data_IF_757278322593
#
_entry.id   IF_757278322593
#
_cell.length_a   1.000
_cell.length_b   1.000
_cell.length_c   1.000
_cell.angle_alpha   90.00
_cell.angle_beta   90.00
_cell.angle_gamma   90.00
#
_symmetry.space_group_name_H-M   'P 1'
#
loop_
_entity.id
_entity.type
_entity.pdbx_description
1 polymer ?
#
# COMPACT_ATOMS: atom_id res chain seq x y z
N UNK A 1 23.86 4.07 7.14
CA UNK A 1 23.41 2.50 8.00
C UNK A 1 24.66 1.52 7.16
N UNK A 2 25.28 1.03 7.85
CA UNK A 2 26.39 0.13 7.41
C UNK A 2 25.97 -1.48 7.22
N UNK A 3 24.74 -2.20 7.81
CA UNK A 3 24.38 -3.41 7.35
C UNK A 3 23.20 -2.99 7.30
N UNK A 4 22.57 -3.66 6.83
CA UNK A 4 20.99 -3.73 6.50
C UNK A 4 20.65 -4.96 6.80
N UNK A 5 19.52 -5.08 7.43
CA UNK A 5 18.99 -6.12 8.21
C UNK A 5 17.79 -6.91 7.94
N UNK A 6 17.47 -8.02 7.26
CA UNK A 6 16.32 -8.53 7.05
C UNK A 6 15.35 -9.16 8.76
N UNK A 7 14.35 -8.11 8.99
CA UNK A 7 13.42 -8.72 10.19
C UNK A 7 12.12 -9.07 9.67
N UNK A 8 11.84 -9.01 8.60
CA UNK A 8 10.59 -9.69 8.95
C UNK A 8 10.05 -9.63 6.86
N UNK A 9 9.59 -10.64 6.54
CA UNK A 9 9.05 -11.16 5.17
C UNK A 9 7.39 -11.94 4.88
N UNK A 10 6.97 -10.85 3.97
CA UNK A 10 5.55 -11.57 4.15
C UNK A 10 5.57 -11.55 2.47
N UNK A 11 4.60 -12.96 2.17
CA UNK A 11 4.01 -13.14 0.58
C UNK A 11 2.89 -13.19 0.45
N UNK A 12 2.68 -12.34 -0.48
CA UNK A 12 1.30 -11.96 -1.16
C UNK A 12 0.87 -12.81 -2.28
N UNK A 13 -0.14 -13.07 -2.76
CA UNK A 13 -0.69 -13.76 -3.84
C UNK A 13 -0.60 -12.84 -5.09
N UNK A 14 -0.89 -11.43 -5.18
CA UNK A 14 -0.38 -10.56 -6.27
C UNK A 14 0.67 -10.04 -6.66
N UNK A 15 1.26 -9.38 -7.68
CA UNK A 15 2.25 -8.71 -8.01
C UNK A 15 2.04 -7.27 -6.88
N UNK A 16 3.19 -6.80 -6.40
CA UNK A 16 3.68 -5.40 -5.90
C UNK A 16 3.57 -4.57 -7.10
N UNK A 17 3.30 -3.61 -7.06
CA UNK A 17 3.54 -2.78 -7.91
C UNK A 17 4.11 -1.42 -7.52
N UNK A 18 3.59 -1.18 -6.42
CA UNK A 18 3.87 0.42 -5.38
C UNK A 18 3.81 0.07 -3.84
N UNK A 19 4.59 0.57 -3.23
CA UNK A 19 4.51 0.46 -1.28
C UNK A 19 4.80 2.07 -0.96
N UNK A 20 3.62 2.92 -0.11
CA UNK A 20 3.86 3.96 0.34
C UNK A 20 3.79 3.47 1.76
N UNK A 21 4.33 4.80 2.54
CA UNK A 21 4.25 4.90 4.03
C UNK A 21 3.57 5.92 4.36
N UNK A 22 2.58 6.46 5.45
CA UNK A 22 2.37 7.21 5.98
C UNK A 22 2.17 6.58 7.86
N UNK A 23 2.59 7.54 8.48
CA UNK A 23 2.62 7.14 9.90
C UNK A 23 2.94 5.45 10.36
N UNK A 24 2.48 5.03 10.93
CA UNK A 24 2.16 3.32 11.28
C UNK A 24 1.57 2.48 10.49
N UNK A 25 1.16 3.00 9.23
CA UNK A 25 0.67 2.46 7.91
C UNK A 25 1.07 2.31 6.97
N UNK A 26 1.68 0.91 6.17
CA UNK A 26 1.93 1.16 4.49
C UNK A 26 0.61 0.24 4.11
N UNK A 27 0.48 0.97 2.77
CA UNK A 27 -0.14 0.85 1.60
C UNK A 27 0.45 0.50 0.59
N UNK A 28 -0.05 -0.85 -0.12
CA UNK A 28 0.48 -1.80 -0.89
C UNK A 28 -0.43 -2.05 -1.87
N UNK A 29 0.07 -1.57 -3.61
CA UNK A 29 -0.50 -1.34 -4.58
C UNK A 29 -0.45 -3.05 -5.06
N UNK A 30 -1.41 -3.79 -5.47
CA UNK A 30 -1.66 -5.12 -5.70
C UNK A 30 -2.56 -5.38 -7.22
N UNK A 31 -2.09 -4.24 -7.86
CA UNK A 31 -2.85 -4.15 -9.59
C UNK A 31 -4.16 -4.55 -9.60
N UNK A 32 -4.69 -5.44 -9.37
CA UNK A 32 -6.22 -5.93 -9.45
C UNK A 32 -6.36 -6.65 -8.31
N UNK A 33 -5.84 -6.88 -7.14
CA UNK A 33 -6.34 -7.21 -6.13
C UNK A 33 -6.21 -5.60 -5.25
N UNK A 34 -6.23 -4.46 -5.70
CA UNK A 34 -6.86 -3.42 -4.98
C UNK A 34 -5.23 -2.97 -4.25
N UNK A 35 -5.34 -2.29 -3.49
CA UNK A 35 -4.52 -1.26 -2.42
C UNK A 35 -4.96 -2.08 -0.85
N UNK A 36 -3.93 -3.04 -0.44
CA UNK A 36 -3.72 -3.54 1.13
C UNK A 36 -3.27 -2.83 1.66
N UNK A 37 -3.78 -2.64 3.19
CA UNK A 37 -3.15 -1.22 3.97
C UNK A 37 -3.16 -2.30 5.52
N UNK A 38 -1.84 -2.03 5.34
CA UNK A 38 -1.24 -2.82 7.02
C UNK A 38 -0.41 -1.64 8.11
N UNK A 39 -1.05 -1.98 9.16
CA UNK A 39 -0.52 -1.58 9.96
C UNK A 39 1.29 -1.92 10.86
N UNK A 40 1.69 -1.24 10.38
CA UNK A 40 3.52 -1.66 10.62
C UNK A 40 4.06 -0.59 12.10
N UNK A 41 3.15 -0.90 12.80
CA UNK A 41 3.71 -0.22 13.96
C UNK A 41 4.93 -0.62 14.85
N UNK A 42 4.59 -2.02 14.66
CA UNK A 42 5.80 -3.38 15.21
C UNK A 42 5.79 -4.56 14.29
N UNK A 43 6.85 -3.61 13.49
CA UNK A 43 7.22 -4.50 11.85
C UNK A 43 7.65 -5.87 12.23
N UNK A 44 7.51 -6.34 13.04
CA UNK A 44 7.78 -7.97 13.69
C UNK A 44 6.26 -8.57 13.92
N UNK A 45 5.02 -8.11 13.87
CA UNK A 45 3.93 -8.10 14.30
C UNK A 45 2.68 -7.27 12.95
N UNK A 46 3.21 -7.56 11.83
CA UNK A 46 2.22 -6.85 11.19
C UNK A 46 0.84 -6.85 11.03
N UNK A 47 -0.32 -6.05 10.96
CA UNK A 47 -1.83 -6.15 11.35
C UNK A 47 -2.58 -5.88 10.08
N UNK A 48 -2.95 -6.88 9.39
CA UNK A 48 -4.10 -5.86 8.11
C UNK A 48 -5.14 -5.65 8.56
N UNK A 49 -5.05 -4.61 8.36
CA UNK A 49 -6.12 -3.25 9.02
C UNK A 49 -7.43 -2.78 7.96
N UNK A 50 -6.76 -3.23 6.35
CA UNK A 50 -7.68 -2.56 5.25
C UNK A 50 -7.76 -3.33 3.42
N UNK A 51 -8.56 -2.97 3.26
CA UNK A 51 -7.98 -3.37 1.35
C UNK A 51 -9.16 -2.57 0.40
N UNK A 52 -8.58 -1.65 -0.28
CA UNK A 52 -9.65 -1.19 -1.11
C UNK A 52 -9.61 -1.65 -2.51
N UNK A 53 -10.94 -2.08 -2.81
CA UNK A 53 -10.87 -2.69 -3.78
C UNK A 53 -11.15 -1.65 -5.25
N UNK A 54 -10.98 -0.39 -5.71
CA UNK A 54 -11.61 -0.41 -7.13
C UNK A 54 -11.31 -1.20 -8.45
N UNK A 55 -12.56 -1.00 -9.26
CA UNK A 55 -12.46 -1.35 -10.38
C UNK A 55 -11.26 -1.73 -11.41
N UNK A 56 -10.56 -1.00 -11.08
CA UNK A 56 -9.30 -0.83 -12.04
C UNK A 56 -8.06 -1.29 -11.34
N UNK A 57 -6.85 -1.98 -11.97
CA UNK A 57 -5.98 -2.44 -11.13
C UNK A 57 -4.96 -0.54 -10.78
N UNK A 58 -4.84 -1.16 -9.78
CA UNK A 58 -3.66 -0.01 -9.42
C UNK A 58 -2.18 -0.24 -9.66
N UNK A 59 -1.60 1.05 -10.18
CA UNK A 59 0.18 0.63 -10.47
C UNK A 59 1.01 1.73 -9.59
N UNK A 60 0.24 2.78 -8.86
CA UNK A 60 0.73 3.38 -8.17
C UNK A 60 0.26 4.11 -6.82
N UNK A 61 0.91 4.45 -5.78
CA UNK A 61 0.13 5.14 -4.61
C UNK A 61 1.24 6.53 -4.18
N UNK A 62 0.05 7.65 -4.29
CA UNK A 62 0.80 8.79 -2.93
C UNK A 62 -0.16 9.00 -2.47
N UNK A 63 0.60 9.50 -1.35
CA UNK A 63 -0.01 10.30 -0.18
C UNK A 63 0.16 11.18 0.28
N UNK A 64 -1.24 12.10 0.50
CA UNK A 64 -0.75 13.59 1.03
C UNK A 64 -1.74 13.42 2.07
N UNK A 65 -1.17 14.29 3.08
CA UNK A 65 -2.31 14.68 4.09
C UNK A 65 -3.34 13.54 4.43
N UNK A 66 -4.59 13.98 4.55
CA UNK A 66 -5.64 12.65 4.59
C UNK A 66 -5.99 12.46 3.02
N UNK A 67 -5.64 12.30 2.06
CA UNK A 67 -5.75 11.99 0.63
C UNK A 67 -4.37 10.89 0.32
N UNK A 68 -5.22 9.58 -0.12
CA UNK A 68 -4.79 8.92 -0.76
C UNK A 68 -5.44 8.93 -2.75
N UNK A 69 -3.53 8.94 -3.69
CA UNK A 69 -4.22 8.95 -4.72
C UNK A 69 -3.64 8.40 -5.25
N UNK A 70 -4.36 7.35 -6.55
CA UNK A 70 -3.96 6.03 -7.02
C UNK A 70 -4.14 6.09 -8.28
N UNK A 71 -2.86 5.83 -9.36
CA UNK A 71 -2.94 5.44 -10.46
C UNK A 71 -3.00 4.84 -10.98
N UNK A 72 -4.00 4.64 -12.18
CA UNK A 72 -4.44 3.59 -12.83
C UNK A 72 -4.05 3.20 -13.95
N UNK A 73 -3.23 3.41 -14.36
CA UNK A 73 -2.78 3.34 -15.87
C UNK A 73 -3.27 4.39 -16.72
N UNK A 74 -3.94 3.21 -17.96
CA UNK A 74 -4.84 4.41 -18.67
C UNK A 74 -6.38 4.67 -18.59
N UNK A 75 -6.80 4.44 -17.57
CA UNK A 75 -7.99 4.75 -16.75
C UNK A 75 -8.35 5.71 -15.61
N UNK A 76 -6.84 6.67 -15.78
CA UNK A 76 -6.43 7.86 -15.25
C UNK A 76 -6.23 7.55 -13.35
N UNK A 77 -6.98 8.04 -12.52
CA UNK A 77 -6.60 8.07 -11.51
C UNK A 77 -7.61 8.19 -10.41
N UNK A 78 -7.57 8.07 -9.04
CA UNK A 78 -8.57 8.08 -8.13
C UNK A 78 -8.17 8.81 -6.83
N UNK A 79 -9.27 9.50 -5.98
CA UNK A 79 -8.43 9.65 -4.67
C UNK A 79 -9.62 9.73 -3.78
N UNK A 80 -8.79 8.72 -2.47
CA UNK A 80 -9.95 8.83 -1.48
C UNK A 80 -9.20 9.59 -0.24
N UNK A 81 -10.54 10.13 0.61
CA UNK A 81 -10.20 10.52 1.42
C UNK A 81 -9.82 9.89 2.78
N UNK A 82 -8.85 9.94 3.79
CA UNK A 82 -8.45 9.05 4.64
C UNK A 82 -8.05 9.47 5.77
N UNK A 83 -9.15 9.22 7.22
CA UNK A 83 -8.84 9.62 8.35
C UNK A 83 -8.50 8.80 9.42
#
# INVERSE_FOLDING_TARGET
>A
MKHPRLINQMYLSNEIQDLEIYNDRLFVALGQGGVKIYGIKNPLKIEDLNTLYPAMSVYDIALGNDLIFLALGKDGWMIYEYR
#
